data_IF_174941906652
#
_entry.id   IF_174941906652
#
_cell.length_a   1.000
_cell.length_b   1.000
_cell.length_c   1.000
_cell.angle_alpha   90.00
_cell.angle_beta   90.00
_cell.angle_gamma   90.00
#
_symmetry.space_group_name_H-M   'P 1'
#
loop_
_entity.id
_entity.type
_entity.pdbx_description
1 polymer ?
#
# COMPACT_ATOMS: atom_id res chain seq x y z
N UNK A 1 8.10 7.65 22.81
CA UNK A 1 6.35 7.74 22.77
C UNK A 1 6.24 6.20 23.37
N UNK A 2 5.63 6.07 24.53
CA UNK A 2 5.40 4.51 24.62
C UNK A 2 4.58 3.61 24.41
N UNK A 3 4.31 2.76 24.23
CA UNK A 3 3.36 1.83 23.51
C UNK A 3 1.75 2.49 24.55
N UNK A 4 0.49 2.44 23.79
CA UNK A 4 -0.48 2.50 24.57
C UNK A 4 -1.42 1.48 24.35
N UNK A 5 -2.68 1.17 24.96
CA UNK A 5 -3.14 0.07 24.34
C UNK A 5 -4.05 0.32 23.45
N UNK A 6 -4.65 -0.36 22.61
CA UNK A 6 -5.88 -0.32 21.52
C UNK A 6 -7.04 0.24 22.07
N UNK A 7 -7.86 1.18 22.18
CA UNK A 7 -8.90 1.39 22.46
C UNK A 7 -10.23 0.71 21.74
N UNK A 8 -11.16 0.15 21.71
CA UNK A 8 -12.23 -0.92 21.97
C UNK A 8 -12.95 -0.07 20.13
N UNK A 9 -12.59 -0.84 19.42
CA UNK A 9 -13.12 0.03 17.62
C UNK A 9 -14.53 -0.19 17.60
N UNK A 10 -15.37 0.72 17.28
CA UNK A 10 -16.84 0.86 17.16
C UNK A 10 -16.78 0.18 15.83
N UNK A 11 -18.36 -0.88 15.31
CA UNK A 11 -18.90 -0.96 14.20
C UNK A 11 -18.86 -0.09 13.57
N UNK A 12 -18.76 0.37 12.20
CA UNK A 12 -19.20 1.15 11.36
C UNK A 12 -20.78 0.97 10.89
N UNK A 13 -21.40 1.89 11.02
CA UNK A 13 -23.33 1.98 10.18
C UNK A 13 -22.94 2.18 8.61
N UNK A 14 -23.63 1.48 8.15
CA UNK A 14 -23.87 1.71 6.51
C UNK A 14 -23.89 2.98 6.21
N UNK A 15 -24.64 4.15 6.77
CA UNK A 15 -24.40 5.37 6.60
C UNK A 15 -22.90 5.81 6.61
N UNK A 16 -22.38 5.64 7.41
CA UNK A 16 -21.25 6.23 7.61
C UNK A 16 -20.18 5.53 6.84
N UNK A 17 -20.30 4.05 6.52
CA UNK A 17 -19.08 3.60 5.37
C UNK A 17 -19.68 4.60 4.10
N UNK A 18 -21.15 4.41 3.93
CA UNK A 18 -21.62 5.21 2.49
C UNK A 18 -20.27 7.28 2.63
N UNK A 19 -20.98 7.34 3.51
CA UNK A 19 -19.73 8.47 3.98
C UNK A 19 -18.32 8.74 3.64
N UNK A 20 -17.58 7.57 4.35
CA UNK A 20 -16.31 7.12 3.96
C UNK A 20 -16.20 7.25 2.75
N UNK A 21 -16.89 6.52 1.93
CA UNK A 21 -16.39 6.43 0.44
C UNK A 21 -16.50 7.35 -0.31
N UNK A 22 -17.72 8.56 -0.01
CA UNK A 22 -18.04 9.37 -0.88
C UNK A 22 -16.45 10.82 -0.09
N UNK A 23 -16.18 10.36 0.88
CA UNK A 23 -14.87 11.02 1.45
C UNK A 23 -13.77 11.06 0.71
N UNK A 24 -13.42 9.41 0.77
CA UNK A 24 -12.37 9.08 -0.18
C UNK A 24 -12.66 9.76 -1.70
N UNK A 25 -13.32 9.55 -2.69
CA UNK A 25 -13.64 10.04 -3.83
C UNK A 25 -13.26 11.78 -3.80
N UNK A 26 -14.19 12.59 -2.55
CA UNK A 26 -13.76 14.01 -2.73
C UNK A 26 -12.14 14.21 -2.41
N UNK A 27 -11.58 13.34 -1.62
CA UNK A 27 -9.68 13.52 -1.45
C UNK A 27 -9.17 13.16 -2.49
N UNK A 28 -9.65 12.13 -3.89
CA UNK A 28 -9.32 11.57 -5.09
C UNK A 28 -9.08 13.07 -6.05
N UNK A 29 -10.43 13.70 -5.84
CA UNK A 29 -10.87 14.75 -6.63
C UNK A 29 -9.97 15.90 -6.29
N UNK A 30 -9.95 16.32 -5.19
CA UNK A 30 -8.50 17.31 -4.47
C UNK A 30 -7.13 16.88 -5.07
N UNK A 31 -6.89 16.06 -4.89
CA UNK A 31 -5.66 15.45 -5.60
C UNK A 31 -5.29 15.92 -6.76
N UNK A 32 -6.20 15.39 -7.82
CA UNK A 32 -6.10 15.71 -8.99
C UNK A 32 -6.22 17.06 -9.58
N UNK A 33 -7.19 18.12 -8.91
CA UNK A 33 -7.28 19.42 -8.76
C UNK A 33 -6.02 19.97 -8.57
N UNK A 34 -5.41 19.44 -7.62
CA UNK A 34 -4.22 20.18 -7.13
C UNK A 34 -2.91 19.84 -7.85
N UNK A 35 -2.99 19.11 -9.08
CA UNK A 35 -2.12 18.67 -9.89
C UNK A 35 -1.66 17.69 -9.92
N UNK A 36 -1.92 16.93 -8.95
CA UNK A 36 -1.61 15.19 -9.04
C UNK A 36 -1.82 14.59 -10.11
N UNK A 37 -0.96 13.49 -10.55
CA UNK A 37 -1.35 12.34 -11.74
C UNK A 37 -1.88 11.46 -11.50
N UNK A 38 -2.42 10.95 -10.02
CA UNK A 38 -3.06 9.67 -9.59
C UNK A 38 -3.13 9.87 -8.11
N UNK A 39 -3.92 8.79 -7.58
CA UNK A 39 -3.94 9.00 -6.23
C UNK A 39 -3.67 7.01 -6.18
N UNK A 40 -3.37 6.75 -4.85
CA UNK A 40 -3.26 5.52 -4.29
C UNK A 40 -3.87 5.19 -2.77
N UNK A 41 -5.21 3.93 -3.19
CA UNK A 41 -6.15 4.28 -2.25
C UNK A 41 -5.02 3.34 -0.97
N UNK A 42 -4.98 3.49 0.42
CA UNK A 42 -4.26 2.17 1.27
C UNK A 42 -5.18 1.60 1.85
N UNK A 43 -4.76 0.10 1.07
CA UNK A 43 -5.81 -0.97 1.85
C UNK A 43 -4.99 -1.93 2.29
N UNK A 44 -3.85 -1.54 3.44
CA UNK A 44 -2.84 -2.72 3.64
C UNK A 44 -2.91 -1.76 4.97
N UNK A 45 -1.19 -2.93 5.88
CA UNK A 45 -0.90 -2.67 6.69
C UNK A 45 -1.89 -2.26 8.00
N UNK A 46 -3.18 -3.01 8.43
CA UNK A 46 -4.04 -3.13 9.68
C UNK A 46 -5.28 -2.22 9.37
N UNK A 47 -4.80 -0.55 8.73
CA UNK A 47 -5.93 0.11 8.74
C UNK A 47 -7.11 -0.03 8.15
N UNK A 48 -8.07 0.36 7.81
CA UNK A 48 -9.25 0.45 7.63
C UNK A 48 -9.86 -0.08 6.46
N UNK A 49 -9.58 -0.36 5.15
CA UNK A 49 -9.68 -1.17 4.46
C UNK A 49 -9.35 -2.79 4.33
N UNK A 50 -8.12 -2.85 5.36
CA UNK A 50 -7.85 -4.27 5.79
C UNK A 50 -8.26 -4.74 6.80
N UNK A 51 -8.68 -4.06 7.97
CA UNK A 51 -9.52 -4.42 8.96
C UNK A 51 -10.73 -5.32 8.46
N UNK A 52 -11.79 -4.31 7.38
CA UNK A 52 -12.39 -5.06 6.37
C UNK A 52 -12.61 -6.07 5.40
N UNK A 53 -10.72 -6.38 5.11
CA UNK A 53 -10.42 -7.83 4.47
C UNK A 53 -10.65 -8.71 5.73
N UNK A 54 -10.13 -8.89 6.48
CA UNK A 54 -9.16 -9.77 7.69
C UNK A 54 -10.67 -10.49 8.53
N UNK A 55 -10.61 -11.77 8.18
CA UNK A 55 -11.88 -12.11 8.84
C UNK A 55 -11.72 -12.16 10.58
N UNK A 56 -10.80 -11.86 11.74
CA UNK A 56 -10.63 -11.50 13.13
C UNK A 56 -11.03 -10.21 13.11
N UNK A 57 -10.59 -9.19 12.62
CA UNK A 57 -11.38 -7.68 12.93
C UNK A 57 -12.09 -7.30 12.27
N UNK A 58 -12.89 -8.01 10.72
CA UNK A 58 -14.51 -7.81 10.68
C UNK A 58 -15.06 -9.16 10.34
N UNK A 59 -15.57 -8.79 12.14
CA UNK A 59 -16.62 -9.50 12.54
C UNK A 59 -18.15 -8.95 12.24
N UNK A 60 -18.34 -9.01 10.88
CA UNK A 60 -19.88 -8.26 10.99
C UNK A 60 -20.80 -9.48 10.27
N UNK A 61 -21.86 -9.62 10.12
CA UNK A 61 -22.81 -10.25 9.63
C UNK A 61 -23.96 -9.53 8.71
N UNK A 62 -23.42 -8.45 8.39
CA UNK A 62 -24.12 -7.96 7.43
C UNK A 62 -23.29 -7.98 5.95
N UNK A 63 -23.88 -6.86 5.43
CA UNK A 63 -23.08 -7.12 3.75
C UNK A 63 -22.01 -6.50 3.51
N UNK A 64 -21.04 -6.12 4.73
CA UNK A 64 -19.91 -6.32 4.22
C UNK A 64 -18.86 -6.41 5.61
N UNK A 65 -19.55 -7.84 5.54
CA UNK A 65 -18.52 -8.77 6.48
C UNK A 65 -18.97 -10.05 6.61
N UNK A 66 -18.42 -10.80 7.25
CA UNK A 66 -18.49 -12.52 7.05
C UNK A 66 -17.53 -13.38 6.08
N UNK A 67 -17.91 -13.48 5.25
CA UNK A 67 -17.58 -14.25 3.65
C UNK A 67 -16.30 -13.54 3.07
N UNK A 68 -15.50 -14.03 2.47
CA UNK A 68 -14.37 -13.30 1.80
C UNK A 68 -15.00 -12.32 0.68
N UNK A 69 -15.85 -12.31 0.29
CA UNK A 69 -16.70 -11.64 -1.18
C UNK A 69 -17.13 -10.10 -0.11
N UNK A 70 -17.97 -10.72 1.03
CA UNK A 70 -18.33 -9.57 1.57
C UNK A 70 -17.31 -8.30 2.13
N UNK A 71 -16.18 -9.55 2.70
CA UNK A 71 -15.35 -8.49 3.27
C UNK A 71 -14.32 -7.65 2.61
N UNK A 72 -14.54 -8.46 0.98
CA UNK A 72 -13.59 -7.36 -0.02
C UNK A 72 -14.64 -6.18 -0.32
N UNK A 73 -16.11 -6.11 -0.07
CA UNK A 73 -16.92 -5.08 -0.64
C UNK A 73 -16.01 -3.59 -0.36
N UNK A 74 -15.94 -3.09 0.64
CA UNK A 74 -15.50 -1.80 1.10
C UNK A 74 -14.12 -1.18 0.27
N UNK A 75 -13.51 -2.50 -0.03
CA UNK A 75 -12.17 -1.99 -0.99
C UNK A 75 -12.42 -1.84 -2.40
N UNK A 76 -13.60 -2.76 -2.72
CA UNK A 76 -13.96 -2.55 -4.44
C UNK A 76 -14.95 -1.55 -3.99
N UNK A 77 -15.63 -1.29 -3.58
CA UNK A 77 -16.99 0.18 -3.57
C UNK A 77 -16.37 1.30 -3.38
N UNK A 78 -14.76 2.06 -2.93
CA UNK A 78 -13.95 2.55 -2.53
C UNK A 78 -13.24 2.66 -3.84
N UNK A 79 -12.58 1.68 -4.10
CA UNK A 79 -11.86 1.63 -5.56
C UNK A 79 -12.90 2.06 -7.19
N UNK A 80 -13.69 1.35 -6.57
CA UNK A 80 -15.21 1.46 -8.10
C UNK A 80 -15.48 3.37 -8.19
N UNK A 81 -15.91 3.88 -6.71
CA UNK A 81 -16.13 5.09 -6.78
C UNK A 81 -14.64 6.47 -7.09
N UNK A 82 -13.85 6.28 -6.58
CA UNK A 82 -12.68 6.70 -7.08
C UNK A 82 -12.16 6.72 -8.46
N UNK A 83 -12.22 5.25 -9.06
CA UNK A 83 -11.71 5.55 -10.36
C UNK A 83 -13.20 5.54 -10.90
N UNK A 84 -14.24 5.86 -10.72
CA UNK A 84 -15.22 6.35 -11.76
C UNK A 84 -15.14 8.05 -11.41
N UNK A 85 -14.48 8.19 -10.51
CA UNK A 85 -14.30 10.01 -10.46
C UNK A 85 -13.28 10.64 -11.21
N UNK A 86 -11.96 9.80 -11.34
CA UNK A 86 -10.90 10.87 -11.41
C UNK A 86 -10.15 9.47 -12.56
N UNK A 87 -11.27 8.51 -12.94
CA UNK A 87 -10.22 7.40 -14.17
C UNK A 87 -9.98 6.35 -13.67
N UNK A 88 -9.52 4.94 -14.06
CA UNK A 88 -9.08 4.34 -13.36
C UNK A 88 -7.71 3.86 -13.62
N UNK A 89 -7.23 4.85 -14.62
CA UNK A 89 -5.70 4.95 -15.20
C UNK A 89 -5.27 5.43 -13.97
N UNK A 90 -6.00 6.63 -13.45
CA UNK A 90 -5.12 7.54 -12.35
C UNK A 90 -5.45 7.03 -10.89
N UNK A 91 -6.16 5.83 -10.50
CA UNK A 91 -6.29 5.17 -9.64
C UNK A 91 -5.78 4.19 -9.37
N UNK A 92 -4.88 3.81 -8.38
CA UNK A 92 -4.19 2.34 -7.84
C UNK A 92 -4.65 1.88 -6.50
N UNK A 93 -4.30 0.77 -5.92
CA UNK A 93 -4.54 0.33 -4.84
C UNK A 93 -3.60 -0.85 -4.31
N UNK A 94 -3.64 -0.10 -3.13
CA UNK A 94 -1.94 -0.65 -2.32
C UNK A 94 -2.73 -1.94 -1.16
N UNK A 95 -2.08 -3.12 -1.03
CA UNK A 95 -2.82 -4.19 -0.50
C UNK A 95 -1.53 -4.91 0.43
N UNK A 96 -1.94 -5.73 1.13
CA UNK A 96 -1.03 -6.31 2.23
C UNK A 96 -1.39 -7.65 2.66
N UNK A 97 -1.59 -8.95 1.70
CA UNK A 97 -1.84 -9.87 2.09
C UNK A 97 -1.08 -10.95 3.10
N UNK A 98 -1.63 -11.46 3.95
CA UNK A 98 -0.91 -12.34 4.96
C UNK A 98 0.16 -11.20 6.07
N UNK A 99 0.06 -9.88 5.88
CA UNK A 99 0.56 -8.82 6.91
C UNK A 99 0.44 -8.81 8.00
N UNK A 100 0.37 -9.97 9.05
CA UNK A 100 -0.27 -9.59 10.32
C UNK A 100 0.01 -8.33 11.50
N UNK A 101 -0.13 -7.47 11.46
CA UNK A 101 0.47 -6.13 11.66
C UNK A 101 -1.37 -5.80 12.46
N UNK A 102 -1.21 -4.82 13.35
CA UNK A 102 -1.75 -3.83 14.38
C UNK A 102 -3.39 -4.78 14.21
N UNK A 103 -2.93 -5.92 15.21
CA UNK A 103 -4.01 -6.47 15.50
C UNK A 103 -4.66 -7.40 14.34
N UNK A 104 -4.62 -7.31 13.10
CA UNK A 104 -5.02 -8.34 11.63
C UNK A 104 -3.93 -9.43 12.07
N UNK A 105 -5.34 -10.39 11.87
CA UNK A 105 -4.70 -12.00 11.39
C UNK A 105 -5.17 -12.67 10.16
N UNK A 106 -4.73 -12.92 9.17
CA UNK A 106 -4.81 -13.48 8.22
C UNK A 106 -3.73 -14.80 8.39
N UNK A 107 -4.36 -15.93 9.00
CA UNK A 107 -4.05 -16.95 8.84
C UNK A 107 -4.17 -18.49 8.05
N UNK A 108 -5.18 -18.40 7.74
CA UNK A 108 -5.92 -19.24 7.42
C UNK A 108 -5.30 -19.00 5.55
N UNK A 109 -4.76 -19.90 4.64
CA UNK A 109 -4.70 -19.51 3.44
C UNK A 109 -5.53 -19.66 2.69
N UNK A 110 -5.98 -20.34 3.01
CA UNK A 110 -7.65 -20.41 2.21
C UNK A 110 -8.43 -19.56 2.01
N UNK A 111 -8.87 -18.73 3.23
CA UNK A 111 -9.67 -17.78 3.35
C UNK A 111 -8.70 -16.29 2.38
N UNK A 112 -7.68 -16.36 2.71
CA UNK A 112 -6.87 -15.26 2.25
C UNK A 112 -6.63 -15.05 0.98
N UNK A 113 -6.60 -16.20 0.15
CA UNK A 113 -6.31 -16.78 -1.36
C UNK A 113 -8.11 -16.37 -1.91
N UNK A 114 -9.04 -16.84 -0.95
CA UNK A 114 -10.32 -16.46 -1.82
C UNK A 114 -10.76 -15.36 -1.82
N UNK A 115 -10.43 -14.47 -0.32
CA UNK A 115 -10.94 -12.50 -0.67
C UNK A 115 -9.80 -12.27 -1.35
N UNK A 116 -8.81 -12.04 -0.98
CA UNK A 116 -7.97 -11.44 -2.04
C UNK A 116 -7.99 -11.84 -4.22
N UNK A 117 -7.99 -13.01 -4.12
CA UNK A 117 -8.59 -13.83 -5.33
C UNK A 117 -10.15 -12.88 -6.29
N UNK A 118 -10.59 -12.58 -5.06
CA UNK A 118 -12.34 -11.99 -5.57
C UNK A 118 -11.85 -10.80 -5.73
N UNK A 119 -11.01 -10.20 -4.87
CA UNK A 119 -10.97 -8.85 -5.21
C UNK A 119 -9.95 -8.44 -6.20
N UNK A 120 -9.01 -9.47 -6.45
CA UNK A 120 -8.01 -9.56 -8.15
C UNK A 120 -9.39 -9.05 -9.29
N UNK A 121 -10.45 -10.40 -9.37
CA UNK A 121 -11.31 -10.73 -10.12
C UNK A 121 -11.75 -9.07 -10.67
N UNK A 122 -12.39 -8.82 -9.65
CA UNK A 122 -13.31 -7.26 -9.41
C UNK A 122 -12.72 -6.02 -9.97
N UNK A 123 -11.30 -5.90 -9.55
CA UNK A 123 -10.06 -4.65 -9.58
C UNK A 123 -10.11 -4.93 -11.21
N UNK A 124 -9.86 -6.22 -12.06
CA UNK A 124 -9.53 -6.17 -12.95
C UNK A 124 -10.44 -5.45 -14.19
N UNK A 125 -11.76 -5.10 -14.03
CA UNK A 125 -12.83 -4.69 -14.83
C UNK A 125 -12.28 -3.18 -14.33
N UNK A 126 -11.62 -2.42 -13.59
CA UNK A 126 -11.25 -0.86 -13.44
C UNK A 126 -10.65 -0.17 -14.35
N UNK A 127 -9.52 -0.87 -14.98
CA UNK A 127 -8.40 -0.43 -15.41
C UNK A 127 -7.69 0.45 -15.11
N UNK A 128 -7.04 0.44 -13.82
CA UNK A 128 -6.09 0.60 -12.49
C UNK A 128 -4.57 0.94 -13.72
N UNK A 129 -4.45 1.78 -13.04
CA UNK A 129 -2.87 2.60 -13.15
C UNK A 129 -1.62 1.35 -12.97
N UNK A 130 -1.84 0.62 -11.43
CA UNK A 130 -1.03 -0.31 -11.36
C UNK A 130 -1.88 -0.95 -9.64
N UNK A 131 -1.42 -2.18 -9.13
CA UNK A 131 -1.57 -2.27 -8.04
C UNK A 131 -0.12 -2.43 -7.17
N UNK A 132 -0.12 -1.82 -5.99
CA UNK A 132 0.86 -2.26 -4.99
C UNK A 132 0.66 -3.45 -4.00
N UNK A 133 1.85 -4.28 -4.14
CA UNK A 133 1.69 -5.57 -2.96
C UNK A 133 2.65 -5.43 -1.83
N UNK A 134 2.08 -5.29 -0.62
CA UNK A 134 3.27 -5.82 0.45
C UNK A 134 3.15 -6.99 0.87
N UNK A 135 4.31 -7.84 0.67
CA UNK A 135 4.27 -9.09 0.95
C UNK A 135 5.80 -9.65 1.11
N UNK A 136 5.81 -10.58 1.97
CA UNK A 136 7.65 -10.91 2.71
C UNK A 136 7.77 -11.37 0.95
N UNK A 137 6.95 -12.20 0.46
CA UNK A 137 7.66 -13.26 -0.87
C UNK A 137 6.80 -12.90 -1.89
N UNK A 138 7.41 -11.86 -2.97
CA UNK A 138 6.42 -10.99 -3.48
C UNK A 138 6.52 -12.11 -5.21
N UNK A 139 7.23 -12.72 -5.02
CA UNK A 139 7.13 -13.86 -5.83
C UNK A 139 6.25 -15.59 -5.69
N UNK A 140 5.64 -14.85 -4.68
CA UNK A 140 4.73 -16.26 -4.33
C UNK A 140 3.49 -16.33 -4.86
N UNK A 141 2.89 -17.55 -5.40
CA UNK A 141 1.93 -18.24 -6.17
C UNK A 141 0.44 -17.05 -5.69
N UNK A 142 0.26 -16.42 -4.28
CA UNK A 142 -1.05 -15.43 -4.43
C UNK A 142 -0.50 -14.25 -4.83
N UNK A 143 0.50 -13.68 -4.36
CA UNK A 143 0.96 -12.42 -5.17
C UNK A 143 0.95 -12.12 -6.54
N UNK A 144 1.62 -13.11 -7.18
CA UNK A 144 1.54 -13.65 -8.72
C UNK A 144 -0.22 -14.01 -9.66
N UNK A 145 -0.15 -14.29 -8.34
CA UNK A 145 -2.18 -14.90 -8.97
C UNK A 145 -2.73 -13.44 -8.99
N UNK A 146 -2.56 -12.76 -7.90
CA UNK A 146 -3.40 -11.48 -7.67
C UNK A 146 -3.11 -10.71 -8.93
N UNK A 147 -1.72 -10.44 -9.28
CA UNK A 147 -0.90 -9.64 -10.45
C UNK A 147 -1.50 -10.17 -11.71
N UNK A 148 -1.38 -11.70 -11.79
CA UNK A 148 -2.28 -11.90 -13.23
C UNK A 148 -3.65 -12.22 -13.74
N UNK A 149 -4.32 -11.73 -12.38
CA UNK A 149 -6.00 -11.49 -12.58
C UNK A 149 -6.00 -10.48 -12.61
N UNK A 150 -5.48 -9.40 -11.88
CA UNK A 150 -5.39 -7.99 -11.85
C UNK A 150 -5.50 -7.68 -13.72
N UNK A 151 -4.18 -7.74 -14.02
CA UNK A 151 -4.03 -7.78 -15.13
C UNK A 151 -2.80 -6.38 -15.38
N UNK A 152 -2.47 -5.73 -14.36
CA UNK A 152 -1.84 -4.36 -14.75
C UNK A 152 -0.63 -4.43 -13.77
N UNK A 153 0.47 -3.47 -14.04
CA UNK A 153 1.49 -3.34 -13.65
C UNK A 153 1.55 -3.43 -11.90
N UNK A 154 2.68 -4.39 -11.28
CA UNK A 154 2.36 -4.60 -10.09
C UNK A 154 3.48 -3.52 -9.76
N UNK A 155 3.63 -2.85 -8.66
CA UNK A 155 4.37 -2.49 -7.53
C UNK A 155 4.90 -3.37 -6.22
N UNK A 156 6.28 -3.90 -6.45
CA UNK A 156 6.08 -4.88 -4.95
C UNK A 156 6.53 -4.12 -3.80
N UNK A 157 6.76 -4.47 -2.42
CA UNK A 157 7.34 -4.34 -1.51
C UNK A 157 7.76 -5.07 -0.67
N UNK A 158 8.41 -5.70 0.26
CA UNK A 158 9.09 -6.76 0.99
C UNK A 158 8.70 -6.95 2.76
N UNK A 159 7.66 -5.49 2.98
CA UNK A 159 7.25 -5.00 4.11
C UNK A 159 8.08 -4.24 4.79
N UNK A 160 7.98 -4.62 6.20
CA UNK A 160 9.06 -3.57 7.26
C UNK A 160 10.12 -4.30 7.59
N UNK A 161 10.32 -5.61 7.87
CA UNK A 161 11.40 -5.76 8.54
C UNK A 161 12.46 -6.34 7.26
N UNK A 162 12.35 -6.07 5.81
CA UNK A 162 13.47 -5.82 4.93
C UNK A 162 13.73 -4.65 5.11
N UNK A 163 14.76 -3.85 4.59
CA UNK A 163 14.94 -2.41 4.25
C UNK A 163 14.94 -3.08 2.72
N UNK A 164 14.87 -2.95 1.81
CA UNK A 164 14.68 -2.99 -0.05
C UNK A 164 16.22 -2.25 0.02
N UNK A 165 16.75 -2.85 -0.51
CA UNK A 165 18.22 -2.03 -1.45
C UNK A 165 17.87 -2.44 -2.91
N UNK A 166 19.03 -1.90 -3.02
CA UNK A 166 19.40 -1.50 -5.09
C UNK A 166 19.42 -3.07 -5.66
N UNK A 167 19.95 -3.80 -4.85
CA UNK A 167 20.16 -5.07 -5.46
C UNK A 167 19.32 -6.27 -5.54
N UNK A 168 18.17 -5.84 -4.61
CA UNK A 168 17.21 -6.89 -4.28
C UNK A 168 16.00 -6.08 -5.66
N UNK A 169 15.90 -5.08 -5.19
CA UNK A 169 14.98 -3.86 -6.24
C UNK A 169 15.44 -4.24 -7.47
N UNK A 170 16.13 -4.46 -8.25
CA UNK A 170 17.24 -4.88 -9.55
C UNK A 170 16.47 -6.25 -9.89
N UNK A 171 16.77 -7.41 -8.87
CA UNK A 171 16.16 -8.49 -9.06
C UNK A 171 14.81 -8.76 -9.09
N UNK A 172 14.04 -8.02 -8.34
CA UNK A 172 12.70 -8.38 -8.96
C UNK A 172 12.23 -7.52 -9.93
N UNK A 173 12.86 -7.14 -10.63
CA UNK A 173 12.12 -6.03 -11.66
C UNK A 173 13.13 -7.34 -12.94
N UNK A 174 14.29 -7.51 -12.73
CA UNK A 174 14.52 -8.38 -13.67
C UNK A 174 14.39 -9.63 -13.92
N UNK A 175 13.79 -10.48 -13.14
CA UNK A 175 13.56 -11.79 -12.50
C UNK A 175 12.03 -11.43 -13.04
N UNK A 176 11.38 -10.39 -13.25
CA UNK A 176 9.80 -10.36 -13.80
C UNK A 176 8.83 -10.42 -12.71
N UNK A 177 9.36 -10.58 -11.52
CA UNK A 177 8.34 -10.52 -10.29
C UNK A 177 7.37 -9.56 -10.63
N UNK A 178 7.65 -8.17 -10.77
CA UNK A 178 7.08 -7.03 -10.18
C UNK A 178 7.92 -6.39 -11.81
N UNK A 179 7.26 -4.93 -11.85
CA UNK A 179 7.34 -3.75 -12.68
C UNK A 179 7.87 -2.88 -12.31
N UNK A 180 7.83 -2.91 -10.82
CA UNK A 180 8.36 -1.64 -10.35
C UNK A 180 8.68 -1.70 -8.65
N UNK A 181 9.20 -1.57 -7.81
CA UNK A 181 9.20 -1.82 -6.52
C UNK A 181 9.30 -0.49 -5.53
N UNK A 182 9.13 -0.60 -4.37
CA UNK A 182 8.57 0.51 -3.37
C UNK A 182 9.56 0.50 -2.32
N UNK A 183 10.26 1.70 -2.61
CA UNK A 183 11.57 2.11 -1.92
C UNK A 183 11.03 3.16 -0.72
N UNK A 184 11.14 2.49 0.83
CA UNK A 184 10.86 3.80 1.37
C UNK A 184 12.28 4.04 2.22
N UNK A 185 13.09 3.48 3.37
CA UNK A 185 13.91 4.06 4.14
C UNK A 185 15.00 4.53 3.81
N UNK A 186 15.44 4.10 2.51
CA UNK A 186 16.72 4.39 1.70
C UNK A 186 16.31 5.29 0.91
N UNK A 187 14.61 6.05 0.26
CA UNK A 187 14.86 6.84 0.03
C UNK A 187 14.16 7.78 0.97
N UNK A 188 14.09 7.85 1.79
CA UNK A 188 13.77 9.18 3.11
C UNK A 188 15.38 9.97 3.36
N UNK A 189 16.07 9.04 3.29
CA UNK A 189 17.53 9.34 3.76
C UNK A 189 18.22 9.68 2.33
N UNK A 190 17.91 9.63 1.36
CA UNK A 190 19.09 10.14 0.00
C UNK A 190 17.86 10.67 -0.93
N UNK A 191 17.61 11.92 -1.21
CA UNK A 191 16.75 12.69 -1.95
C UNK A 191 17.39 12.87 -3.34
N UNK A 192 18.55 11.89 -3.29
CA UNK A 192 18.79 11.59 -4.54
C UNK A 192 19.29 10.12 -4.98
N UNK A 193 18.47 9.46 -4.64
CA UNK A 193 18.46 7.91 -4.23
C UNK A 193 18.71 7.29 -6.00
N UNK A 194 18.26 7.91 -6.87
CA UNK A 194 17.90 7.12 -7.62
C UNK A 194 19.27 7.30 -9.01
N UNK A 195 19.85 8.56 -8.46
CA UNK A 195 21.38 8.81 -8.96
C UNK A 195 22.62 7.92 -8.26
N UNK A 196 22.07 8.29 -7.04
CA UNK A 196 23.33 7.23 -6.11
C UNK A 196 23.42 5.91 -6.80
N UNK A 197 22.16 5.10 -6.66
CA UNK A 197 22.07 3.90 -7.44
C UNK A 197 22.34 3.69 -8.78
N UNK A 198 22.21 4.41 -9.98
CA UNK A 198 22.32 4.71 -11.30
C UNK A 198 23.99 4.66 -11.09
N UNK A 199 25.09 5.12 -10.25
CA UNK A 199 26.62 5.44 -10.45
C UNK A 199 26.95 4.55 -9.23
N UNK A 200 26.21 3.80 -8.40
CA UNK A 200 26.76 3.12 -7.50
C UNK A 200 27.55 3.79 -6.39
N UNK A 201 27.23 5.15 -6.00
CA UNK A 201 27.73 6.32 -5.07
C UNK A 201 27.13 5.79 -3.93
N UNK A 202 27.50 6.16 -2.97
CA UNK A 202 27.24 5.46 -1.23
C UNK A 202 26.38 6.15 -0.78
N UNK A 203 25.17 5.49 -0.02
CA UNK A 203 24.60 6.09 0.37
C UNK A 203 24.20 6.69 1.82
N UNK A 204 22.96 7.44 2.12
CA UNK A 204 23.15 7.88 3.67
C UNK A 204 22.35 7.09 4.17
N UNK A 205 22.87 6.64 5.77
CA UNK A 205 22.07 6.33 5.97
C UNK A 205 20.75 6.41 6.70
N UNK A 206 19.67 5.89 7.25
CA UNK A 206 18.62 6.69 7.93
C UNK A 206 18.55 6.87 9.24
N UNK A 207 18.30 8.09 9.98
CA UNK A 207 18.56 8.20 10.89
C UNK A 207 17.40 7.98 11.55
N UNK A 208 17.24 6.05 12.30
CA UNK A 208 16.02 5.64 13.17
C UNK A 208 14.83 6.20 13.37
N UNK A 209 15.15 6.98 14.34
CA UNK A 209 14.89 7.69 15.53
C UNK A 209 13.98 9.03 14.96
N UNK A 210 14.42 9.77 14.39
CA UNK A 210 13.63 10.66 13.44
C UNK A 210 12.51 10.18 12.08
N UNK A 211 12.28 9.14 11.96
CA UNK A 211 11.99 8.39 10.78
C UNK A 211 10.20 8.91 11.05
N UNK A 212 9.99 8.88 12.30
CA UNK A 212 8.32 9.24 12.40
C UNK A 212 8.38 10.10 13.71
N UNK A 213 9.03 11.37 13.58
CA UNK A 213 8.93 12.67 14.75
C UNK A 213 10.16 12.96 14.70
N UNK A 214 11.02 14.12 14.23
CA UNK A 214 12.23 14.45 14.48
C UNK A 214 12.03 15.64 14.10
N UNK A 215 10.36 15.95 13.27
CA UNK A 215 10.37 17.62 12.52
C UNK A 215 11.65 17.82 10.93
N UNK A 216 12.40 18.60 10.97
CA UNK A 216 13.50 18.84 9.72
C UNK A 216 14.10 17.71 9.85
N UNK A 217 14.90 17.91 11.11
CA UNK A 217 16.16 16.67 11.12
C UNK A 217 16.20 15.06 10.85
N UNK A 218 16.96 14.86 9.82
CA UNK A 218 16.88 13.58 9.68
C UNK A 218 15.61 12.65 8.98
N UNK A 219 14.53 14.41 8.36
CA UNK A 219 13.98 14.19 7.45
C UNK A 219 13.97 14.72 6.04
N UNK A 220 14.33 16.13 6.59
CA UNK A 220 14.38 16.79 4.86
C UNK A 220 16.37 17.52 5.05
N UNK A 221 16.93 17.63 5.92
CA UNK A 221 18.28 17.65 5.42
C UNK A 221 19.34 16.72 5.44
N UNK A 222 19.17 15.81 4.94
CA UNK A 222 20.46 14.38 4.29
C UNK A 222 21.00 14.94 3.11
N UNK A 223 21.78 15.48 3.23
CA UNK A 223 23.29 15.47 1.54
C UNK A 223 22.79 14.77 0.49
N UNK A 224 22.49 15.39 -0.07
CA UNK A 224 23.02 14.67 -2.05
C UNK A 224 24.40 14.90 -2.06
N UNK A 225 24.79 13.90 -3.17
CA UNK A 225 26.13 13.87 -3.46
C UNK A 225 26.66 14.81 -3.90
N UNK A 226 26.01 15.75 -4.54
CA UNK A 226 27.30 17.23 -5.59
C UNK A 226 25.93 18.63 -4.56
N UNK A 227 25.57 18.01 -3.22
CA UNK A 227 25.30 19.55 -2.81
C UNK A 227 26.17 20.75 -2.49
N UNK A 228 26.06 21.69 -2.93
CA UNK A 228 27.02 22.93 -2.83
C UNK A 228 27.21 22.93 -1.10
N UNK A 229 28.02 22.98 -0.50
CA UNK A 229 28.27 23.53 0.59
C UNK A 229 28.29 25.01 0.31
N UNK A 230 26.97 25.13 0.99
CA UNK A 230 26.57 26.64 1.64
C UNK A 230 27.66 27.12 2.31
N UNK A 231 28.74 28.11 2.52
CA UNK A 231 29.60 28.80 2.94
C UNK A 231 29.13 29.66 3.64
#
# INVERSE_FOLDING_TARGET
>A
SGRVDYVQAEALTGPEIERIIESWVRAARNAVDAGMDGVQIHGANGYLIHQFLAPNTNMRDDEWGGDPHRRARLALEVTRAVAAEIGGQRTSIRLSPEHNIQGIEETDPVDVEATYQHLARELASLGLGFIDILHTAPDSDLVQGIRRTVGVPLVANRGFETVTDREEAAALVADGVAEAVGVGRPALANPDLVERWRTGAPENTPIQETVYGGGASGYTDYPVLHGETSS
#
